data_IF_750854957100
#
_entry.id   IF_750854957100
#
_cell.length_a   1.000
_cell.length_b   1.000
_cell.length_c   1.000
_cell.angle_alpha   90.00
_cell.angle_beta   90.00
_cell.angle_gamma   90.00
#
_symmetry.space_group_name_H-M   'P 1'
#
loop_
_entity.id
_entity.type
_entity.pdbx_description
1 polymer ?
#
# COMPACT_ATOMS: atom_id res chain seq x y z
N UNK A 1 8.08 7.26 9.60
CA UNK A 1 6.36 7.56 9.14
C UNK A 1 5.78 6.61 9.21
N UNK A 2 3.97 6.69 9.86
CA UNK A 2 3.18 6.05 9.99
C UNK A 2 2.43 5.64 8.44
N UNK A 3 2.45 4.19 8.42
CA UNK A 3 1.39 3.86 7.20
C UNK A 3 0.13 3.54 7.58
N UNK A 4 -0.55 3.72 7.00
CA UNK A 4 -2.03 3.48 6.98
C UNK A 4 -2.66 2.74 6.19
N UNK A 5 -3.02 1.35 6.78
CA UNK A 5 -3.79 0.38 5.40
C UNK A 5 -5.12 0.07 5.84
N UNK A 6 -5.39 0.28 4.76
CA UNK A 6 -7.24 0.48 4.83
C UNK A 6 -7.94 0.56 3.19
N UNK A 7 -9.12 1.22 3.39
CA UNK A 7 -9.51 1.03 2.07
C UNK A 7 -9.97 2.86 2.10
N UNK A 8 -10.95 3.06 0.43
CA UNK A 8 -11.33 4.41 0.33
C UNK A 8 -12.22 5.01 1.38
N UNK A 9 -13.33 4.14 1.34
CA UNK A 9 -14.38 4.36 1.95
C UNK A 9 -14.67 4.25 3.36
N UNK A 10 -13.61 3.87 3.83
CA UNK A 10 -13.46 3.81 5.71
C UNK A 10 -13.07 5.21 5.96
N UNK A 11 -14.12 5.53 6.71
CA UNK A 11 -14.31 7.38 7.33
C UNK A 11 -13.15 7.01 8.79
N UNK A 12 -13.12 5.87 9.45
CA UNK A 12 -12.21 5.88 10.48
C UNK A 12 -11.17 6.22 10.75
N UNK A 13 -10.31 6.24 9.83
CA UNK A 13 -8.83 6.86 9.68
C UNK A 13 -8.94 8.27 9.57
N UNK A 14 -9.82 8.64 8.88
CA UNK A 14 -9.88 9.93 9.03
C UNK A 14 -9.89 11.35 9.90
N UNK A 15 -10.22 11.02 10.96
CA UNK A 15 -10.31 11.90 12.44
C UNK A 15 -8.66 11.80 13.02
N UNK A 16 -8.22 10.55 13.30
CA UNK A 16 -6.70 10.21 13.79
C UNK A 16 -5.72 11.15 12.15
N UNK A 17 -5.99 10.94 10.58
CA UNK A 17 -4.94 11.51 9.73
C UNK A 17 -5.97 13.51 10.00
N UNK A 18 -6.40 13.68 10.60
CA UNK A 18 -6.65 15.18 11.18
C UNK A 18 -6.00 15.66 12.30
N UNK A 19 -5.71 14.99 12.67
CA UNK A 19 -4.47 15.07 14.02
C UNK A 19 -3.35 14.96 13.61
N UNK A 20 -3.09 13.96 13.12
CA UNK A 20 -1.60 13.88 12.10
C UNK A 20 -1.00 15.39 11.21
N UNK A 21 -1.99 15.65 10.66
CA UNK A 21 -2.04 16.45 10.04
C UNK A 21 -1.38 17.72 10.87
N UNK A 22 -2.24 18.20 11.71
CA UNK A 22 -1.88 19.27 12.89
C UNK A 22 -0.79 18.91 13.65
N UNK A 23 -0.10 17.78 14.16
CA UNK A 23 0.77 17.44 14.47
C UNK A 23 2.06 17.74 13.55
N UNK A 24 1.87 18.02 12.58
CA UNK A 24 2.69 17.95 11.35
C UNK A 24 3.42 16.31 11.52
N UNK A 25 2.94 15.08 11.90
CA UNK A 25 3.44 14.05 11.73
C UNK A 25 3.30 13.28 10.38
N UNK A 26 4.32 12.79 9.50
CA UNK A 26 4.00 12.66 8.45
C UNK A 26 3.88 11.20 8.34
N UNK A 27 2.61 10.47 7.07
CA UNK A 27 1.87 9.65 7.50
C UNK A 27 1.40 9.19 5.84
N UNK A 28 1.35 7.77 5.07
CA UNK A 28 0.79 7.78 4.47
C UNK A 28 -0.52 6.63 4.16
N UNK A 29 -1.04 6.81 3.46
CA UNK A 29 -2.60 5.97 3.66
C UNK A 29 -2.38 5.47 2.28
N UNK A 30 -2.29 3.65 2.59
CA UNK A 30 -2.94 2.88 1.34
C UNK A 30 -3.87 2.41 1.07
N UNK A 31 -4.71 2.37 0.51
CA UNK A 31 -5.93 2.21 -0.19
C UNK A 31 -5.42 1.00 -0.95
N UNK A 32 -6.07 -0.34 -0.40
CA UNK A 32 -5.57 -1.70 -1.40
C UNK A 32 -6.16 -1.74 -2.27
N UNK A 33 -7.63 -1.63 -2.16
CA UNK A 33 -8.17 -1.40 -3.42
C UNK A 33 -7.76 -1.13 -4.94
N UNK A 34 -7.07 0.23 -4.28
CA UNK A 34 -6.54 0.72 -5.54
C UNK A 34 -5.27 0.73 -5.92
N UNK A 35 -4.99 -0.46 -5.26
CA UNK A 35 -3.49 -0.96 -5.16
C UNK A 35 -2.56 -0.71 -6.82
N UNK A 36 -3.60 -1.48 -7.71
CA UNK A 36 -2.85 -1.32 -8.81
C UNK A 36 -3.46 -0.60 -10.08
N UNK A 37 -4.41 0.33 -9.97
CA UNK A 37 -4.69 1.51 -10.79
C UNK A 37 -4.23 2.79 -10.28
N UNK A 38 -3.95 3.02 -9.25
CA UNK A 38 -3.53 4.40 -8.58
C UNK A 38 -1.72 4.66 -8.02
N UNK A 39 -1.06 3.38 -8.07
CA UNK A 39 0.24 2.90 -7.32
C UNK A 39 1.09 2.39 -8.75
N UNK A 40 2.43 3.09 -8.68
CA UNK A 40 3.22 2.62 -9.46
C UNK A 40 4.23 1.63 -8.06
N UNK A 41 4.58 0.41 -8.04
CA UNK A 41 4.97 -0.56 -7.12
C UNK A 41 6.36 -0.90 -7.59
N UNK A 42 7.41 -0.89 -6.81
CA UNK A 42 8.96 -1.28 -7.10
C UNK A 42 9.66 -2.19 -6.03
N UNK A 43 9.76 -3.21 -6.13
CA UNK A 43 10.28 -4.40 -4.80
C UNK A 43 11.49 -4.90 -5.23
N UNK A 44 12.32 -4.95 -4.84
CA UNK A 44 13.00 -5.22 -4.63
C UNK A 44 13.85 -6.43 -3.48
N UNK A 45 14.27 -7.47 -3.89
CA UNK A 45 14.46 -8.66 -3.20
C UNK A 45 16.20 -8.83 -2.96
N UNK A 46 17.28 -8.76 -1.90
CA UNK A 46 18.38 -9.00 -1.89
C UNK A 46 18.68 -10.03 -1.10
N UNK A 47 19.80 -10.83 -0.83
CA UNK A 47 19.81 -12.05 0.07
C UNK A 47 19.48 -11.82 1.55
N UNK A 48 18.97 -10.84 1.92
CA UNK A 48 18.55 -10.98 3.08
C UNK A 48 17.73 -9.97 3.95
N UNK A 49 17.19 -9.12 2.43
CA UNK A 49 16.74 -8.07 2.74
C UNK A 49 15.36 -7.63 1.32
N UNK A 50 14.29 -7.29 2.27
CA UNK A 50 13.15 -7.10 1.46
C UNK A 50 12.78 -5.64 1.05
N UNK A 51 12.72 -4.68 0.03
CA UNK A 51 12.29 -3.52 0.05
C UNK A 51 11.38 -3.18 -0.96
N UNK A 52 10.71 -2.21 -0.44
CA UNK A 52 9.56 -2.36 -1.62
C UNK A 52 9.66 -0.29 -1.59
N UNK A 53 9.12 0.55 -2.82
CA UNK A 53 8.73 2.28 -3.33
C UNK A 53 7.47 1.75 -3.71
N UNK A 54 6.68 2.94 -3.22
CA UNK A 54 5.22 3.11 -3.52
C UNK A 54 5.21 4.57 -3.87
N UNK A 55 4.92 4.47 -5.26
CA UNK A 55 4.41 5.77 -5.82
C UNK A 55 3.08 6.64 -6.30
N UNK A 56 2.22 7.52 -5.98
CA UNK A 56 1.11 7.83 -6.58
C UNK A 56 1.84 7.67 -8.32
N UNK A 57 0.76 6.96 -9.30
CA UNK A 57 0.76 6.92 -10.69
C UNK A 57 0.68 8.54 -11.09
N UNK A 58 0.27 10.01 -10.38
CA UNK A 58 0.27 10.74 -10.77
C UNK A 58 1.92 11.56 -10.51
N UNK A 59 2.58 11.15 -9.61
CA UNK A 59 3.69 11.67 -9.20
C UNK A 59 3.75 12.44 -7.97
N UNK A 60 2.77 12.58 -7.48
CA UNK A 60 2.68 13.58 -6.27
C UNK A 60 3.68 13.49 -5.32
N UNK A 61 3.76 11.98 -4.59
CA UNK A 61 3.43 11.54 -3.48
C UNK A 61 4.63 9.74 -3.59
N UNK A 62 5.39 10.05 -3.06
CA UNK A 62 6.34 8.23 -3.15
C UNK A 62 6.69 7.97 -1.49
N UNK A 63 6.69 6.73 -1.15
CA UNK A 63 7.06 6.36 -0.02
C UNK A 63 8.07 5.03 -0.09
N UNK A 64 9.41 4.91 0.67
CA UNK A 64 10.14 3.39 0.79
C UNK A 64 10.00 2.30 2.13
N UNK A 65 10.07 1.59 1.68
CA UNK A 65 9.55 0.63 3.06
C UNK A 65 10.64 1.24 4.24
N UNK A 66 12.30 1.78 3.63
CA UNK A 66 12.53 2.74 4.77
C UNK A 66 12.50 3.74 5.67
N UNK A 67 11.03 4.41 5.08
CA UNK A 67 10.71 5.71 5.93
C UNK A 67 9.40 5.56 6.59
N UNK A 68 9.30 4.08 6.83
CA UNK A 68 7.99 2.94 7.84
C UNK A 68 8.46 3.10 8.81
N UNK A 69 7.57 3.98 9.58
CA UNK A 69 8.58 3.54 11.35
C UNK A 69 7.28 2.94 12.35
N UNK A 70 6.30 2.63 11.85
CA UNK A 70 5.01 1.63 12.15
C UNK A 70 3.93 2.14 11.46
N UNK A 71 3.15 0.79 11.53
CA UNK A 71 1.81 0.50 10.33
C UNK A 71 0.61 0.48 11.51
N UNK A 72 -0.74 0.55 10.72
CA UNK A 72 -1.87 0.54 11.19
C UNK A 72 -2.58 0.21 10.46
N UNK A 73 -2.50 -1.06 10.51
CA UNK A 73 -3.81 -2.17 9.80
C UNK A 73 -5.54 -1.91 9.85
N UNK A 74 -6.20 -1.64 9.37
CA UNK A 74 -7.60 -1.26 9.83
C UNK A 74 -8.38 -2.14 8.75
N UNK A 75 -8.93 -2.12 7.57
CA UNK A 75 -9.58 -2.72 6.61
C UNK A 75 -9.36 -2.82 5.36
N UNK A 76 -8.33 -3.91 5.08
CA UNK A 76 -7.72 -3.39 3.84
C UNK A 76 -8.91 -4.60 2.85
N UNK A 77 -8.72 -4.11 1.64
CA UNK A 77 -10.02 -4.75 1.11
C UNK A 77 -8.75 -4.97 -0.58
N UNK A 78 -9.11 -6.34 -0.74
CA UNK A 78 -8.62 -6.88 -2.06
C UNK A 78 -8.68 -5.94 -3.05
N UNK A 79 -7.66 -5.91 -3.89
CA UNK A 79 -7.09 -5.33 -5.16
C UNK A 79 -8.29 -5.26 -5.74
N UNK A 80 -8.61 -4.08 -6.37
CA UNK A 80 -9.54 -4.16 -7.29
C UNK A 80 -9.06 -4.38 -8.86
N UNK A 81 -9.34 -4.76 -9.88
CA UNK A 81 -8.97 -4.54 -11.76
C UNK A 81 -10.53 -4.68 -11.91
N UNK A 82 -10.21 -3.17 -12.57
CA UNK A 82 -11.30 -2.73 -13.78
C UNK A 82 -10.80 -2.84 -15.01
N UNK A 83 -9.58 -3.84 -15.19
CA UNK A 83 -9.00 -3.81 -16.47
C UNK A 83 -10.26 -4.70 -17.61
N UNK A 84 -11.41 -4.62 -17.56
CA UNK A 84 -12.36 -4.46 -18.56
C UNK A 84 -11.82 -5.38 -20.44
N UNK A 85 -10.74 -4.82 -20.69
CA UNK A 85 -10.09 -4.46 -21.98
C UNK A 85 -8.73 -5.78 -21.21
N UNK A 86 -8.74 -6.68 -21.11
CA UNK A 86 -8.47 -7.96 -20.48
C UNK A 86 -8.98 -9.09 -20.46
N UNK A 87 -8.58 -10.18 -21.39
CA UNK A 87 -8.79 -11.77 -21.42
C UNK A 87 -8.70 -12.06 -19.63
N UNK A 88 -10.10 -13.34 -19.24
CA UNK A 88 -10.34 -13.55 -18.37
C UNK A 88 -9.10 -14.17 -17.29
N UNK A 89 -8.04 -14.89 -18.30
CA UNK A 89 -6.83 -15.13 -17.47
C UNK A 89 -5.92 -14.89 -17.38
N UNK A 90 -5.74 -13.45 -18.12
CA UNK A 90 -4.90 -12.34 -17.76
C UNK A 90 -5.31 -11.22 -16.57
N UNK A 91 -6.70 -11.35 -16.10
CA UNK A 91 -7.32 -10.36 -14.79
C UNK A 91 -7.25 -10.80 -14.09
N UNK A 92 -6.78 -12.49 -14.02
CA UNK A 92 -6.82 -13.51 -12.76
C UNK A 92 -5.42 -13.44 -12.36
N UNK A 93 -4.43 -13.45 -13.14
CA UNK A 93 -2.67 -12.97 -13.51
C UNK A 93 -2.49 -12.14 -11.93
N UNK A 94 -2.95 -10.93 -12.60
CA UNK A 94 -2.75 -9.71 -12.38
C UNK A 94 -3.35 -9.79 -10.93
N UNK A 95 -4.67 -10.11 -10.59
CA UNK A 95 -5.23 -10.18 -8.97
C UNK A 95 -3.83 -10.88 -8.49
N UNK A 96 -4.01 -12.16 -8.72
CA UNK A 96 -2.42 -12.89 -7.99
C UNK A 96 -1.36 -12.34 -7.96
N UNK A 97 -1.05 -11.88 -8.48
CA UNK A 97 0.19 -10.95 -8.38
C UNK A 97 0.01 -9.88 -7.39
N UNK A 98 -0.90 -8.77 -7.51
CA UNK A 98 -1.02 -8.33 -6.18
C UNK A 98 -1.19 -8.89 -5.15
N UNK A 99 -2.12 -9.83 -4.44
CA UNK A 99 -1.97 -10.66 -3.67
C UNK A 99 -0.40 -10.98 -3.09
N UNK A 100 0.13 -11.16 -4.22
CA UNK A 100 1.17 -12.14 -3.58
C UNK A 100 2.30 -10.35 -3.18
N UNK A 101 2.01 -9.37 -3.82
CA UNK A 101 3.04 -8.45 -3.31
C UNK A 101 2.32 -7.70 -2.15
N UNK A 102 0.73 -8.21 -1.57
CA UNK A 102 0.09 -7.46 -0.10
C UNK A 102 1.11 -8.53 0.54
N UNK A 103 1.16 -9.88 0.43
CA UNK A 103 2.12 -10.75 0.89
C UNK A 103 3.70 -10.59 1.52
N UNK A 104 4.64 -10.36 0.31
CA UNK A 104 5.81 -9.62 0.59
C UNK A 104 5.92 -8.01 1.23
N UNK A 105 4.74 -7.45 0.83
CA UNK A 105 4.98 -6.04 1.57
C UNK A 105 4.71 -6.45 3.35
N UNK A 106 4.36 -6.77 3.75
CA UNK A 106 3.94 -7.42 4.76
C UNK A 106 5.13 -8.10 5.65
N UNK A 107 6.15 -8.97 5.08
CA UNK A 107 7.03 -9.38 5.29
C UNK A 107 8.49 -8.63 5.42
N UNK A 108 8.33 -7.00 4.92
CA UNK A 108 9.44 -6.25 4.38
C UNK A 108 8.89 -5.30 5.84
N UNK A 109 8.46 -5.17 6.20
CA UNK A 109 7.89 -4.48 7.41
C UNK A 109 7.32 -4.95 8.92
N UNK A 110 8.35 -6.52 9.02
CA UNK A 110 7.73 -7.21 10.44
C UNK A 110 8.87 -6.50 11.32
N UNK A 111 9.73 -5.92 10.79
CA UNK A 111 10.79 -5.50 12.08
C UNK A 111 10.21 -4.12 12.68
N UNK A 112 8.73 -3.32 12.08
CA UNK A 112 8.09 -1.99 12.68
C UNK A 112 6.94 -2.78 13.43
N UNK A 113 6.42 -1.91 14.53
CA UNK A 113 4.94 -2.01 15.22
C UNK A 113 3.95 -1.98 14.22
N UNK A 114 2.83 -3.03 14.50
CA UNK A 114 1.93 -2.94 13.76
C UNK A 114 0.77 -2.51 14.62
#
# INVERSE_FOLDING_TARGET
MLLIITNEEDIHPNPVIDQLVKLNVPFFRLNTESLLSHYDITYAISNASHSFTIKYKDGSHAISSHDISSVWERRPIEPLTTFDDLAPNVSKLVLEEGDGFLRYFRYSLTHVPW
#
